data_IF_059878012688
#
_entry.id   IF_059878012688
#
_cell.length_a   1.000
_cell.length_b   1.000
_cell.length_c   1.000
_cell.angle_alpha   90.00
_cell.angle_beta   90.00
_cell.angle_gamma   90.00
#
_symmetry.space_group_name_H-M   'P 1'
#
loop_
_entity.id
_entity.type
_entity.pdbx_description
1 polymer ?
#
# COMPACT_ATOMS: atom_id res chain seq x y z
N UNK A 1 -18.69 26.79 8.50
CA UNK A 1 -17.59 25.74 9.84
C UNK A 1 -16.49 25.31 8.25
N UNK A 2 -15.54 25.90 9.17
CA UNK A 2 -14.37 24.66 8.45
C UNK A 2 -14.45 23.61 8.66
N UNK A 3 -14.22 22.80 6.85
CA UNK A 3 -13.83 21.52 6.69
C UNK A 3 -12.61 20.83 7.96
N UNK A 4 -12.92 20.30 8.55
CA UNK A 4 -12.09 19.94 9.49
C UNK A 4 -10.99 19.21 8.90
N UNK A 5 -9.57 19.88 8.84
CA UNK A 5 -8.36 19.26 8.97
C UNK A 5 -8.04 17.51 8.49
N UNK A 6 -8.29 17.65 7.39
CA UNK A 6 -7.51 16.17 7.04
C UNK A 6 -6.27 15.80 7.93
N UNK A 7 -6.28 15.54 8.95
CA UNK A 7 -4.88 14.83 9.67
C UNK A 7 -5.17 13.41 9.63
N UNK A 8 -4.38 13.25 8.46
CA UNK A 8 -3.56 11.61 8.40
C UNK A 8 -3.38 11.20 9.88
N UNK A 9 -4.24 10.19 10.29
CA UNK A 9 -3.11 9.67 11.53
C UNK A 9 -2.31 8.38 11.17
N UNK A 10 -1.76 7.93 12.03
CA UNK A 10 -0.72 6.64 11.68
C UNK A 10 -1.77 5.42 11.07
N UNK A 11 -2.76 5.10 11.58
CA UNK A 11 -3.77 3.91 11.61
C UNK A 11 -4.35 4.29 10.14
N UNK A 12 -4.64 5.34 9.81
CA UNK A 12 -4.91 5.74 8.17
C UNK A 12 -3.85 5.62 7.39
N UNK A 13 -3.02 5.86 7.97
CA UNK A 13 -1.42 5.60 6.85
C UNK A 13 -1.66 4.11 6.63
N UNK A 14 -1.55 3.30 7.62
CA UNK A 14 -1.47 1.96 7.86
C UNK A 14 -2.55 0.80 7.13
N UNK A 15 -3.44 1.62 7.01
CA UNK A 15 -4.76 1.25 6.10
C UNK A 15 -4.81 1.58 4.78
N UNK A 16 -4.50 2.53 4.46
CA UNK A 16 -3.99 3.04 2.86
C UNK A 16 -2.94 2.02 2.54
N UNK A 17 -1.80 1.84 3.05
CA UNK A 17 -1.08 1.00 3.00
C UNK A 17 -1.69 -0.44 2.46
N UNK A 18 -2.37 -0.74 3.48
CA UNK A 18 -2.78 -1.93 3.55
C UNK A 18 -3.78 -2.13 2.23
N UNK A 19 -4.73 -1.50 2.13
CA UNK A 19 -5.71 -1.47 0.60
C UNK A 19 -4.28 -1.22 -0.77
N UNK A 20 -2.85 -1.08 -0.75
CA UNK A 20 -2.53 -1.18 -1.85
C UNK A 20 -2.27 -2.55 -1.81
N UNK A 21 -1.69 -3.33 -0.42
CA UNK A 21 -1.11 -4.11 -0.30
C UNK A 21 -2.09 -5.75 -1.11
N UNK A 22 -3.77 -5.10 -1.17
CA UNK A 22 -4.93 -5.98 -1.40
C UNK A 22 -5.22 -5.58 -2.76
N UNK A 23 -4.26 -4.82 -3.14
CA UNK A 23 -4.64 -4.31 -4.49
C UNK A 23 -3.59 -5.36 -5.53
N UNK A 24 -2.57 -5.34 -5.07
CA UNK A 24 -1.65 -6.16 -4.76
C UNK A 24 -1.90 -7.42 -5.07
N UNK A 25 -2.79 -8.03 -4.31
CA UNK A 25 -3.26 -9.38 -3.85
C UNK A 25 -4.11 -9.48 -5.13
N UNK A 26 -5.11 -8.58 -5.59
CA UNK A 26 -5.90 -8.92 -6.15
C UNK A 26 -5.47 -9.01 -7.72
N UNK A 27 -4.19 -8.33 -8.12
CA UNK A 27 -3.64 -8.21 -9.51
C UNK A 27 -2.83 -9.54 -9.46
N UNK A 28 -2.51 -10.08 -8.24
CA UNK A 28 -1.60 -11.37 -8.51
C UNK A 28 -2.96 -12.56 -8.72
N UNK A 29 -3.77 -12.47 -8.23
CA UNK A 29 -5.06 -13.26 -8.14
C UNK A 29 -5.83 -13.29 -10.08
N UNK A 30 -5.91 -12.08 -10.55
CA UNK A 30 -6.26 -12.07 -11.88
C UNK A 30 -5.29 -12.59 -12.88
N UNK A 31 -4.69 -13.45 -12.33
CA UNK A 31 -3.76 -14.13 -13.49
C UNK A 31 -3.17 -13.97 -14.60
N UNK A 32 -2.84 -12.58 -14.21
CA UNK A 32 -1.83 -12.14 -15.51
C UNK A 32 -0.52 -12.66 -15.67
N UNK A 33 -0.54 -12.85 -16.62
CA UNK A 33 1.25 -13.85 -17.04
C UNK A 33 2.05 -12.74 -17.54
N UNK A 34 1.97 -11.39 -17.68
CA UNK A 34 3.19 -10.49 -18.37
C UNK A 34 4.31 -10.69 -16.87
N UNK A 35 5.60 -11.36 -17.38
CA UNK A 35 6.44 -11.09 -16.71
C UNK A 35 7.14 -10.01 -16.24
N UNK A 36 7.31 -8.74 -17.11
CA UNK A 36 7.16 -7.58 -16.63
C UNK A 36 6.07 -7.12 -15.50
N UNK A 37 5.31 -7.87 -15.52
CA UNK A 37 4.19 -7.23 -14.18
C UNK A 37 4.40 -7.97 -13.23
N UNK A 38 4.40 -8.78 -13.45
CA UNK A 38 5.06 -10.06 -12.30
C UNK A 38 6.49 -9.40 -11.08
N UNK A 39 7.27 -8.73 -11.68
CA UNK A 39 8.25 -8.00 -11.45
C UNK A 39 7.59 -6.31 -10.50
N UNK A 40 7.13 -5.82 -11.35
CA UNK A 40 6.56 -4.21 -10.88
C UNK A 40 5.52 -4.83 -9.38
N UNK A 41 4.84 -5.60 -9.45
CA UNK A 41 4.31 -6.47 -8.21
C UNK A 41 4.94 -6.48 -7.10
N UNK A 42 6.20 -7.27 -7.38
CA UNK A 42 7.06 -7.46 -6.13
C UNK A 42 7.96 -6.37 -5.93
N UNK A 43 8.22 -5.17 -6.76
CA UNK A 43 8.06 -4.09 -6.36
C UNK A 43 7.50 -3.56 -5.22
N UNK A 44 6.47 -3.22 -6.20
CA UNK A 44 5.13 -2.07 -5.29
C UNK A 44 4.94 -3.15 -3.64
N UNK A 45 5.18 -4.33 -3.47
CA UNK A 45 5.27 -4.98 -2.61
C UNK A 45 5.88 -5.11 -1.37
N UNK A 46 7.33 -4.97 -2.05
CA UNK A 46 8.42 -4.62 -1.28
C UNK A 46 8.33 -3.15 -0.97
N UNK A 47 8.35 -2.26 -1.77
CA UNK A 47 7.95 -0.37 -1.22
C UNK A 47 6.67 -0.72 -0.39
N UNK A 48 5.56 -1.12 -0.36
CA UNK A 48 4.45 -1.38 0.66
C UNK A 48 4.89 -1.84 2.11
N UNK A 49 5.78 -2.55 1.92
CA UNK A 49 6.62 -2.83 3.23
C UNK A 49 7.21 -1.98 3.75
N UNK A 50 8.54 -1.42 3.14
CA UNK A 50 8.72 -0.11 3.45
C UNK A 50 7.90 0.74 3.90
N UNK A 51 6.88 1.43 3.47
CA UNK A 51 6.28 2.11 3.91
C UNK A 51 5.16 1.89 4.89
N UNK A 52 5.42 0.47 5.19
CA UNK A 52 4.34 0.62 6.55
C UNK A 52 5.79 0.63 7.64
N UNK A 53 6.49 -0.27 7.28
CA UNK A 53 7.26 -0.02 8.89
C UNK A 53 7.84 1.26 8.91
N UNK A 54 7.81 2.28 8.22
CA UNK A 54 8.33 3.78 8.17
C UNK A 54 7.02 4.10 8.92
N UNK A 55 5.78 4.05 8.37
CA UNK A 55 4.43 4.46 9.20
C UNK A 55 4.62 4.08 10.69
N UNK A 56 4.62 2.77 10.98
CA UNK A 56 4.80 2.53 12.15
C UNK A 56 5.86 2.48 13.20
N UNK A 57 6.93 2.93 12.78
CA UNK A 57 8.25 3.41 13.52
C UNK A 57 7.79 5.06 13.65
N UNK A 58 7.34 5.98 12.68
CA UNK A 58 7.27 7.19 12.57
C UNK A 58 6.18 7.40 13.71
N UNK A 59 5.43 6.63 14.38
CA UNK A 59 4.47 7.54 15.14
C UNK A 59 4.59 7.90 16.71
#
# INVERSE_FOLDING_TARGET
MPAPLLRLTTADIVEAIGMRVLRIAEDMASGSRHQGRSERLIEQAEQAAIDLRAAVRGR
#
